data_IF_176919715450
#
_entry.id   IF_176919715450
#
_cell.length_a   1.000
_cell.length_b   1.000
_cell.length_c   1.000
_cell.angle_alpha   90.00
_cell.angle_beta   90.00
_cell.angle_gamma   90.00
#
_symmetry.space_group_name_H-M   'P 1'
#
loop_
_entity.id
_entity.type
_entity.pdbx_description
1 polymer ?
#
# COMPACT_ATOMS: atom_id res chain seq x y z
N UNK A 1 -8.49 -68.59 20.49
CA UNK A 1 -9.48 -68.50 19.07
C UNK A 1 -9.84 -67.13 18.90
N UNK A 2 -10.10 -67.12 17.29
CA UNK A 2 -9.96 -65.83 16.89
C UNK A 2 -9.66 -64.34 17.29
N UNK A 3 -8.61 -64.22 15.99
CA UNK A 3 -9.06 -62.88 14.48
C UNK A 3 -9.31 -61.30 15.03
N UNK A 4 -8.79 -60.81 15.00
CA UNK A 4 -8.14 -60.71 13.24
C UNK A 4 -8.61 -59.50 12.78
N UNK A 5 -8.28 -58.35 12.87
CA UNK A 5 -8.23 -56.40 11.89
C UNK A 5 -7.01 -56.35 12.23
N UNK A 6 -5.83 -55.09 11.73
CA UNK A 6 -6.47 -55.39 10.34
C UNK A 6 -6.60 -53.64 10.34
N UNK A 7 -5.41 -52.61 10.82
CA UNK A 7 -5.30 -51.46 11.12
C UNK A 7 -4.22 -50.95 10.18
N UNK A 8 -4.36 -50.75 8.67
CA UNK A 8 -3.26 -50.38 8.01
C UNK A 8 -2.97 -48.80 8.59
N UNK A 9 -1.78 -48.16 8.91
CA UNK A 9 -1.40 -47.01 9.08
C UNK A 9 -0.76 -46.73 7.94
N UNK A 10 -1.61 -45.62 7.27
CA UNK A 10 -1.00 -45.22 6.02
C UNK A 10 -0.01 -44.19 6.52
N UNK A 11 1.06 -44.23 6.58
CA UNK A 11 2.67 -43.32 6.58
C UNK A 11 2.24 -42.07 5.41
N UNK A 12 1.31 -41.11 5.39
CA UNK A 12 0.75 -40.26 4.60
C UNK A 12 2.69 -39.50 5.09
N UNK A 13 3.30 -39.53 3.96
CA UNK A 13 4.58 -38.84 3.98
C UNK A 13 4.01 -37.47 3.41
N UNK A 14 4.02 -36.21 4.61
CA UNK A 14 3.45 -35.02 3.76
C UNK A 14 4.97 -34.75 3.51
N UNK A 15 4.98 -34.30 2.45
CA UNK A 15 6.31 -33.87 1.92
C UNK A 15 5.69 -32.31 2.14
N UNK A 16 6.34 -31.43 2.43
CA UNK A 16 6.48 -29.96 2.64
C UNK A 16 7.14 -29.67 1.46
N UNK A 17 6.85 -29.53 0.23
CA UNK A 17 7.23 -29.22 -1.32
C UNK A 17 6.56 -27.92 -1.23
N UNK A 18 6.91 -27.24 -0.18
CA UNK A 18 6.71 -25.56 -0.12
C UNK A 18 7.58 -25.50 -1.63
N UNK A 19 6.62 -25.07 -2.62
CA UNK A 19 7.07 -24.92 -3.76
C UNK A 19 8.54 -23.49 -3.69
N UNK A 20 9.83 -24.09 -3.87
CA UNK A 20 10.90 -23.59 -4.28
C UNK A 20 10.13 -22.43 -5.38
N UNK A 21 9.50 -21.67 -5.64
CA UNK A 21 9.37 -21.14 -6.47
C UNK A 21 11.02 -20.65 -7.42
N UNK A 22 11.90 -21.25 -8.23
CA UNK A 22 12.69 -21.49 -9.26
C UNK A 22 12.82 -20.28 -9.53
N UNK A 23 13.85 -19.56 -9.18
CA UNK A 23 14.29 -18.00 -9.19
C UNK A 23 14.74 -17.63 -10.95
N UNK A 24 13.64 -17.82 -11.94
CA UNK A 24 13.47 -16.83 -12.88
C UNK A 24 13.45 -15.68 -12.30
N UNK A 25 14.98 -15.16 -12.04
CA UNK A 25 15.03 -13.47 -12.39
C UNK A 25 14.03 -12.89 -13.55
N UNK A 26 13.23 -12.22 -13.23
CA UNK A 26 12.58 -11.70 -14.09
C UNK A 26 13.34 -10.58 -14.80
N UNK A 27 13.50 -10.45 -16.12
CA UNK A 27 14.42 -9.90 -16.73
C UNK A 27 14.10 -7.90 -17.04
N UNK A 28 12.57 -8.01 -16.83
CA UNK A 28 12.05 -6.77 -16.74
C UNK A 28 12.51 -6.12 -15.46
N UNK A 29 12.50 -6.70 -14.13
CA UNK A 29 12.11 -6.63 -12.90
C UNK A 29 13.89 -6.29 -12.76
N UNK A 30 14.70 -6.68 -12.96
CA UNK A 30 16.26 -6.60 -12.94
C UNK A 30 16.57 -5.21 -13.62
N UNK A 31 15.99 -4.87 -15.40
CA UNK A 31 16.35 -3.83 -15.76
C UNK A 31 15.76 -2.29 -14.96
N UNK A 32 14.49 -2.76 -14.50
CA UNK A 32 13.68 -1.52 -13.99
C UNK A 32 14.87 -0.80 -12.64
N UNK A 33 15.48 -2.32 -11.53
CA UNK A 33 16.08 -1.69 -9.93
C UNK A 33 17.32 -1.24 -11.07
N UNK A 34 18.18 -2.06 -11.89
CA UNK A 34 18.87 -1.38 -12.34
C UNK A 34 19.19 0.30 -13.17
N UNK A 35 17.73 0.58 -13.36
CA UNK A 35 17.58 2.08 -14.38
C UNK A 35 17.72 2.68 -12.47
N UNK A 36 16.47 2.78 -11.72
CA UNK A 36 16.72 3.19 -10.77
C UNK A 36 17.98 3.86 -10.10
N UNK A 37 18.72 2.43 -9.58
CA UNK A 37 20.11 2.60 -9.23
C UNK A 37 20.90 3.42 -10.18
N UNK A 38 20.74 3.72 -11.23
CA UNK A 38 21.96 4.50 -11.74
C UNK A 38 21.46 5.85 -12.53
N UNK A 39 19.94 5.99 -12.57
CA UNK A 39 19.42 6.80 -12.45
C UNK A 39 18.36 7.55 -11.37
N UNK A 40 18.68 8.31 -10.87
CA UNK A 40 17.89 9.55 -9.28
C UNK A 40 16.24 9.60 -10.14
N UNK A 41 15.41 8.88 -9.26
CA UNK A 41 13.92 9.49 -9.91
C UNK A 41 13.46 10.41 -9.79
N UNK A 42 13.02 11.33 -11.08
CA UNK A 42 12.76 12.54 -11.39
C UNK A 42 11.15 12.59 -11.14
N UNK A 43 10.58 13.77 -11.72
CA UNK A 43 9.06 13.45 -11.66
C UNK A 43 8.56 12.91 -13.36
N UNK A 44 9.68 13.56 -13.88
CA UNK A 44 9.89 12.73 -15.40
C UNK A 44 9.67 11.57 -15.54
N UNK A 45 9.80 10.15 -14.72
CA UNK A 45 9.90 9.01 -14.49
C UNK A 45 9.04 8.50 -13.49
N UNK A 46 7.85 9.13 -13.12
CA UNK A 46 6.42 9.18 -12.30
C UNK A 46 5.56 8.27 -13.31
N UNK A 47 5.57 7.82 -14.85
CA UNK A 47 4.87 7.01 -15.58
C UNK A 47 5.74 6.05 -15.77
N UNK A 48 6.90 6.29 -15.95
CA UNK A 48 7.59 5.06 -15.88
C UNK A 48 7.65 4.05 -14.24
N UNK A 49 7.13 4.95 -13.64
CA UNK A 49 7.06 4.13 -12.23
C UNK A 49 5.20 3.60 -11.78
N UNK A 50 4.17 4.00 -12.41
CA UNK A 50 3.75 3.35 -12.35
C UNK A 50 3.31 2.39 -13.83
N UNK A 51 3.81 2.40 -14.94
CA UNK A 51 3.90 1.28 -16.20
C UNK A 51 4.27 -0.08 -15.09
N UNK A 52 5.58 -0.02 -14.32
CA UNK A 52 6.37 -0.79 -13.43
C UNK A 52 5.39 -1.61 -12.32
N UNK A 53 5.02 -0.44 -12.04
CA UNK A 53 3.42 -1.09 -10.48
C UNK A 53 2.35 -1.98 -11.25
N UNK A 54 1.98 -1.13 -12.41
CA UNK A 54 0.82 -2.14 -13.05
C UNK A 54 1.39 -3.31 -13.52
N UNK A 55 2.79 -3.41 -14.00
CA UNK A 55 3.22 -4.77 -14.44
C UNK A 55 3.32 -5.87 -13.85
N UNK A 56 4.16 -5.11 -12.41
CA UNK A 56 4.44 -5.92 -11.08
C UNK A 56 2.97 -6.72 -10.39
N UNK A 57 1.71 -5.69 -10.69
CA UNK A 57 0.78 -6.18 -10.03
C UNK A 57 0.34 -7.66 -11.13
N UNK A 58 0.34 -6.82 -12.50
CA UNK A 58 -0.07 -8.20 -13.36
C UNK A 58 0.63 -9.32 -13.31
N UNK A 59 2.27 -9.53 -13.14
CA UNK A 59 2.61 -10.75 -13.47
C UNK A 59 3.20 -10.93 -11.54
N UNK A 60 3.35 -10.65 -11.10
CA UNK A 60 3.91 -11.26 -9.78
C UNK A 60 2.65 -11.01 -8.31
N UNK A 61 1.28 -10.20 -8.70
CA UNK A 61 0.38 -10.21 -7.22
C UNK A 61 1.15 -9.49 -6.64
N UNK A 62 0.40 -8.94 -5.45
CA UNK A 62 0.64 -7.55 -4.54
C UNK A 62 1.60 -7.98 -3.55
N UNK A 63 1.62 -9.10 -3.43
CA UNK A 63 2.97 -9.22 -2.90
C UNK A 63 4.53 -8.58 -3.02
N UNK A 64 4.79 -8.73 -4.16
CA UNK A 64 6.11 -7.80 -4.44
C UNK A 64 5.97 -6.51 -5.00
N UNK A 65 4.48 -5.88 -5.12
CA UNK A 65 4.52 -4.35 -4.76
C UNK A 65 4.27 -3.78 -3.56
N UNK A 66 4.73 -4.65 -2.56
CA UNK A 66 4.47 -4.50 -1.21
C UNK A 66 6.08 -4.02 -0.64
N UNK A 67 6.62 -5.80 -1.04
CA UNK A 67 8.41 -5.96 -1.15
C UNK A 67 9.28 -4.36 -1.94
N UNK A 68 8.46 -4.28 -3.05
CA UNK A 68 9.06 -3.13 -4.11
C UNK A 68 8.94 -2.15 -2.87
N UNK A 69 7.74 -1.38 -2.43
CA UNK A 69 7.41 0.00 -1.48
C UNK A 69 8.58 -0.36 -0.44
N UNK A 70 8.70 -0.95 0.51
CA UNK A 70 9.73 -1.00 1.37
C UNK A 70 11.40 -1.37 1.08
N UNK A 71 11.54 -1.76 0.09
CA UNK A 71 12.71 -1.83 -0.81
C UNK A 71 13.14 -0.48 -1.51
N UNK A 72 11.77 0.12 -2.12
CA UNK A 72 12.12 1.71 -2.83
C UNK A 72 12.13 2.52 -2.07
N UNK A 73 11.64 2.56 -0.73
CA UNK A 73 11.32 3.35 0.81
C UNK A 73 12.95 3.66 0.93
N UNK A 74 13.99 2.59 1.02
CA UNK A 74 14.96 3.38 1.21
C UNK A 74 15.76 3.87 -0.15
N UNK A 75 15.36 4.05 -1.08
CA UNK A 75 15.97 4.72 -2.82
C UNK A 75 15.44 5.79 -2.83
N UNK A 76 13.90 6.08 -1.63
CA UNK A 76 13.45 6.71 -2.38
C UNK A 76 13.27 8.61 -1.44
N UNK A 77 13.79 7.88 -0.06
CA UNK A 77 14.27 8.81 0.76
C UNK A 77 14.89 9.69 0.13
N UNK A 78 15.94 9.80 -1.09
CA UNK A 78 16.65 10.48 -1.50
C UNK A 78 16.03 10.97 -3.16
N UNK A 79 14.56 10.79 -3.43
CA UNK A 79 14.03 10.78 -4.45
C UNK A 79 13.79 12.56 -4.38
N UNK A 80 12.65 12.57 -5.32
CA UNK A 80 12.34 14.28 -5.20
C UNK A 80 10.91 13.60 -4.82
N UNK A 81 9.89 14.43 -3.81
CA UNK A 81 8.85 14.14 -2.49
C UNK A 81 7.46 13.76 -3.89
N UNK A 82 7.96 14.58 -4.50
CA UNK A 82 6.58 14.79 -6.00
C UNK A 82 6.61 13.07 -6.70
N UNK A 83 7.79 12.41 -6.35
CA UNK A 83 7.96 10.74 -6.72
C UNK A 83 7.38 9.81 -5.38
N UNK A 84 7.73 10.15 -4.45
CA UNK A 84 7.38 9.45 -3.18
C UNK A 84 5.93 9.60 -3.33
N UNK A 85 5.03 10.53 -3.38
CA UNK A 85 3.85 10.92 -3.50
C UNK A 85 3.17 9.88 -4.01
N UNK A 86 3.79 10.25 -5.84
CA UNK A 86 3.07 9.38 -7.00
C UNK A 86 2.98 7.42 -6.29
N UNK A 87 3.94 7.20 -5.80
CA UNK A 87 4.40 6.23 -5.52
C UNK A 87 3.09 5.54 -4.40
N UNK A 88 2.97 6.17 -3.41
CA UNK A 88 2.59 5.82 -2.35
C UNK A 88 0.37 6.31 -3.01
N UNK A 89 0.12 6.99 -3.58
CA UNK A 89 -1.24 6.95 -3.65
C UNK A 89 -1.39 5.94 -4.84
N UNK A 90 -0.48 5.30 -5.67
CA UNK A 90 -0.45 4.11 -6.47
C UNK A 90 -0.35 2.75 -5.28
N UNK A 91 0.16 2.85 -4.51
CA UNK A 91 0.34 1.73 -3.74
C UNK A 91 -1.26 1.61 -2.89
N UNK A 92 -1.64 2.74 -2.22
CA UNK A 92 -2.97 3.46 -1.76
C UNK A 92 -3.91 2.45 -2.74
N UNK A 93 -3.94 3.12 -3.69
CA UNK A 93 -4.92 2.89 -4.75
C UNK A 93 -5.11 0.79 -5.07
N UNK A 94 -4.14 0.46 -4.84
CA UNK A 94 -3.60 -0.65 -5.27
C UNK A 94 -4.35 -1.96 -4.00
N UNK A 95 -4.04 -1.36 -2.65
CA UNK A 95 -4.39 -2.04 -1.71
C UNK A 95 -5.92 -1.85 -1.09
N UNK A 96 -6.59 -0.85 -1.89
CA UNK A 96 -8.09 -0.25 -1.36
C UNK A 96 -8.33 -1.04 -2.98
N UNK A 97 -7.97 -1.54 -3.90
CA UNK A 97 -8.75 -1.98 -5.09
C UNK A 97 -9.01 -3.44 -4.81
N UNK A 98 -8.25 -4.12 -3.98
CA UNK A 98 -8.71 -5.09 -3.51
C UNK A 98 -10.00 -5.46 -3.33
N UNK A 99 -10.91 -6.81 -3.09
CA UNK A 99 -12.18 -7.12 -2.71
C UNK A 99 -11.73 -7.78 -1.26
N UNK A 100 -12.71 -6.97 -0.22
CA UNK A 100 -13.05 -7.14 0.70
C UNK A 100 -11.57 -6.39 1.65
N UNK A 101 -10.83 -5.58 1.20
CA UNK A 101 -10.04 -5.06 2.09
C UNK A 101 -10.64 -4.61 3.52
N UNK A 102 -11.52 -3.90 3.74
CA UNK A 102 -12.43 -3.44 4.74
C UNK A 102 -12.74 -4.33 5.86
N UNK A 103 -12.80 -5.59 5.39
CA UNK A 103 -13.02 -7.23 6.43
C UNK A 103 -11.89 -7.24 6.88
N UNK A 104 -10.76 -7.38 6.25
CA UNK A 104 -9.31 -7.36 6.77
C UNK A 104 -8.66 -6.53 7.22
N UNK A 105 -8.61 -6.25 8.75
CA UNK A 105 -7.86 -5.47 9.34
C UNK A 105 -6.16 -5.24 9.36
N UNK A 106 -5.38 -6.23 8.83
CA UNK A 106 -4.38 -6.39 8.19
C UNK A 106 -4.00 -5.30 6.99
N UNK A 107 -5.33 -5.35 6.35
CA UNK A 107 -4.86 -5.07 4.86
C UNK A 107 -6.01 -3.45 5.37
N UNK A 108 -6.23 -2.74 6.33
CA UNK A 108 -6.68 -1.78 6.85
C UNK A 108 -5.38 -0.75 7.43
N UNK A 109 -4.71 -2.15 8.46
CA UNK A 109 -3.30 -1.86 9.09
C UNK A 109 -2.31 -1.11 7.97
N UNK A 110 -2.16 -1.73 6.85
CA UNK A 110 -1.14 -1.74 5.53
C UNK A 110 -1.36 -0.26 5.18
N UNK A 111 -2.94 -0.21 4.45
CA UNK A 111 -3.42 1.15 3.83
C UNK A 111 -3.12 2.32 4.60
N UNK A 112 -3.30 2.58 6.13
CA UNK A 112 -2.96 3.24 6.97
C UNK A 112 -1.48 3.71 7.32
N UNK A 113 -0.86 2.55 6.83
CA UNK A 113 1.16 2.66 7.16
C UNK A 113 1.27 3.79 5.66
N UNK A 114 0.89 3.01 4.55
CA UNK A 114 1.02 4.20 3.03
C UNK A 114 0.60 5.48 3.65
N UNK A 115 -0.78 5.30 4.01
CA UNK A 115 -1.33 7.33 3.94
C UNK A 115 -0.50 7.73 5.10
N UNK A 116 -0.12 7.08 6.32
CA UNK A 116 0.61 7.78 7.38
C UNK A 116 2.25 7.98 6.44
N UNK A 117 2.51 7.66 5.61
CA UNK A 117 4.41 7.83 4.73
C UNK A 117 3.30 9.11 3.75
N UNK A 118 1.98 9.06 3.03
CA UNK A 118 1.81 9.72 1.91
C UNK A 118 1.79 11.37 2.80
N UNK A 119 0.84 11.72 3.91
CA UNK A 119 0.87 12.38 5.29
C UNK A 119 2.14 13.14 5.41
N UNK A 120 2.77 12.07 5.98
CA UNK A 120 4.74 12.83 5.94
C UNK A 120 5.71 13.17 5.01
N UNK A 121 5.39 13.24 3.90
CA UNK A 121 5.86 14.13 2.80
C UNK A 121 4.89 14.75 2.00
N UNK A 122 3.59 15.15 2.02
CA UNK A 122 2.60 15.73 1.74
C UNK A 122 1.76 16.65 2.69
N UNK A 123 2.57 16.82 4.31
CA UNK A 123 1.92 16.98 5.55
C UNK A 123 1.45 18.43 5.24
N UNK A 124 1.90 19.40 4.40
CA UNK A 124 1.27 21.01 4.27
C UNK A 124 0.23 21.30 3.11
N UNK A 125 0.39 20.22 2.31
CA UNK A 125 -1.35 19.76 1.80
C UNK A 125 -2.32 19.26 2.00
N UNK A 126 -3.85 19.81 2.04
CA UNK A 126 -4.56 19.91 2.67
C UNK A 126 -5.59 18.05 1.91
N UNK A 127 -4.88 17.92 0.87
CA UNK A 127 -5.43 17.24 0.25
C UNK A 127 -5.21 15.42 0.55
N UNK A 128 -3.64 15.24 1.02
CA UNK A 128 -3.34 14.27 1.32
C UNK A 128 -4.13 13.70 2.71
N UNK A 129 -4.34 14.76 3.66
CA UNK A 129 -5.29 14.73 4.52
C UNK A 129 -6.59 14.58 4.97
N UNK A 130 -7.21 14.92 3.77
CA UNK A 130 -8.84 14.98 3.14
C UNK A 130 -8.94 13.37 3.25
N UNK A 131 -8.05 13.11 2.05
CA UNK A 131 -8.54 11.73 1.26
C UNK A 131 -8.43 10.38 2.70
N UNK A 132 -7.00 10.63 3.65
CA UNK A 132 -6.63 9.97 4.54
C UNK A 132 -8.42 10.04 5.30
N UNK A 133 -9.02 10.98 5.72
CA UNK A 133 -9.68 11.37 6.28
C UNK A 133 -10.96 10.64 6.27
N UNK A 134 -11.71 10.85 4.89
CA UNK A 134 -12.39 10.25 3.90
C UNK A 134 -12.12 8.54 4.04
N UNK A 135 -10.80 7.93 3.72
CA UNK A 135 -10.62 6.37 4.12
C UNK A 135 -11.37 6.09 5.27
N UNK A 136 -11.01 7.35 6.50
CA UNK A 136 -10.97 6.35 7.76
C UNK A 136 -12.92 6.92 7.71
N UNK A 137 -13.63 7.74 7.84
CA UNK A 137 -14.77 8.00 7.85
C UNK A 137 -15.49 6.87 6.65
N UNK A 138 -15.40 6.69 5.58
CA UNK A 138 -16.24 6.08 4.70
C UNK A 138 -16.22 4.71 4.33
N UNK A 139 -14.67 4.45 4.62
CA UNK A 139 -14.28 2.96 4.29
C UNK A 139 -13.95 2.07 5.46
N UNK A 140 -13.50 2.71 6.60
CA UNK A 140 -13.17 1.35 7.33
C UNK A 140 -14.37 2.42 8.78
N UNK A 141 -15.03 2.79 8.65
CA UNK A 141 -15.80 3.85 9.57
C UNK A 141 -15.32 3.97 11.05
N UNK A 142 -14.11 4.28 10.83
CA UNK A 142 -12.88 4.97 12.23
C UNK A 142 -13.52 6.34 12.40
N UNK A 143 -14.32 6.73 13.02
CA UNK A 143 -14.85 8.51 13.25
C UNK A 143 -13.91 9.22 14.25
N UNK A 144 -13.31 7.86 15.34
CA UNK A 144 -12.32 8.92 16.53
C UNK A 144 -11.31 8.72 15.93
N UNK A 145 -11.03 7.89 14.91
CA UNK A 145 -9.32 7.77 14.26
C UNK A 145 -9.29 9.47 12.84
N UNK A 146 -10.60 9.35 12.23
CA UNK A 146 -10.78 10.41 11.65
C UNK A 146 -10.84 11.75 12.11
N UNK A 147 -11.51 12.09 13.44
CA UNK A 147 -11.57 12.78 14.59
C UNK A 147 -9.93 13.27 14.52
N UNK A 148 -9.02 12.54 15.28
CA UNK A 148 -7.74 12.46 15.63
C UNK A 148 -7.11 13.23 14.30
N UNK A 149 -7.12 12.72 12.82
CA UNK A 149 -6.73 13.17 12.19
C UNK A 149 -6.70 14.83 11.27
N UNK A 150 -8.01 14.46 11.63
CA UNK A 150 -8.11 16.21 11.50
C UNK A 150 -7.93 17.27 12.32
N UNK A 151 -7.27 16.97 13.77
CA UNK A 151 -6.42 17.50 15.05
C UNK A 151 -5.40 17.62 14.21
N UNK A 152 -4.83 16.97 13.99
CA UNK A 152 -3.38 16.66 13.47
C UNK A 152 -3.06 17.74 11.91
N UNK A 153 -4.04 17.01 11.18
CA UNK A 153 -3.84 17.81 9.73
C UNK A 153 -3.96 19.66 9.98
N UNK A 154 -4.91 20.05 10.83
CA UNK A 154 -4.98 21.67 11.22
C UNK A 154 -3.54 21.69 11.86
N UNK A 155 -2.63 21.26 12.43
CA UNK A 155 -1.43 21.70 12.59
C UNK A 155 -0.45 21.46 11.60
N UNK A 156 -0.30 21.19 10.49
CA UNK A 156 0.09 20.75 9.68
C UNK A 156 0.16 21.51 8.27
N UNK A 157 -1.01 21.52 8.02
CA UNK A 157 -1.54 22.27 6.74
C UNK A 157 -1.30 23.42 6.70
N UNK A 158 -0.88 24.01 5.58
CA UNK A 158 -0.35 25.85 5.17
C UNK A 158 -1.75 26.65 5.17
N UNK A 159 -2.55 26.33 4.47
CA UNK A 159 -3.99 26.76 4.14
C UNK A 159 -5.28 26.05 5.10
N UNK A 160 -5.00 26.77 6.24
CA UNK A 160 -5.97 26.12 7.36
C UNK A 160 -7.40 25.85 6.80
N UNK A 161 -7.74 27.67 7.04
CA UNK A 161 -9.22 27.90 6.55
C UNK A 161 -10.00 27.07 5.18
N UNK A 162 -8.99 26.89 4.54
CA UNK A 162 -9.43 26.22 2.91
C UNK A 162 -9.58 24.49 3.66
N UNK A 163 -8.37 24.48 4.54
CA UNK A 163 -8.82 22.83 5.06
C UNK A 163 -9.95 22.87 5.71
N UNK A 164 -10.16 23.37 6.43
CA UNK A 164 -11.45 23.66 7.41
C UNK A 164 -12.69 23.22 6.80
N UNK A 165 -12.75 24.70 5.55
CA UNK A 165 -14.04 24.43 4.89
C UNK A 165 -14.31 23.28 4.16
N UNK A 166 -13.28 22.70 3.33
CA UNK A 166 -13.43 21.11 2.62
C UNK A 166 -13.53 19.99 3.34
N UNK A 167 -12.92 20.29 4.86
CA UNK A 167 -13.21 18.95 5.79
C UNK A 167 -14.83 18.89 5.99
N UNK A 168 -15.94 20.29 6.23
CA UNK A 168 -17.22 20.24 7.08
C UNK A 168 -17.81 20.17 5.51
N UNK A 169 -17.35 20.52 4.17
CA UNK A 169 -18.16 19.57 3.02
C UNK A 169 -18.00 18.55 2.92
N UNK A 170 -16.82 18.06 3.33
CA UNK A 170 -16.78 16.32 3.41
C UNK A 170 -17.55 15.62 4.38
N UNK A 171 -18.08 15.93 5.46
CA UNK A 171 -18.70 15.61 6.59
C UNK A 171 -20.30 15.83 6.25
N UNK A 172 -20.41 17.27 5.48
CA UNK A 172 -22.03 17.13 5.00
C UNK A 172 -22.85 16.35 3.68
N UNK A 173 -21.26 15.93 3.08
CA UNK A 173 -21.95 14.88 2.16
C UNK A 173 -22.65 13.55 2.28
N UNK A 174 -22.54 12.86 3.89
CA UNK A 174 -23.12 12.09 4.15
C UNK A 174 -24.51 12.22 4.70
N UNK A 175 -25.08 13.36 4.66
CA UNK A 175 -26.37 13.64 5.35
C UNK A 175 -27.04 13.69 3.79
#
# INVERSE_FOLDING_TARGET
>A
TGNGNGMEVDEEEWSDDEGKEVGVVDPILSKFKTAFRSCPPTPSTIPLINLYSDYIIEAHGLSQIRSLSDKFSSILITAHSSVRTALYQKCIEVETSQSGWEANKESVRRVRELWERLVGVEGGSGDAWLSYIQFELQGTQDFAKATHLYWRAVKCVEDKDGFVRRYEELKGADV
#
